data_IF_266863304410
#
_entry.id   IF_266863304410
#
_cell.length_a   1.000
_cell.length_b   1.000
_cell.length_c   1.000
_cell.angle_alpha   90.00
_cell.angle_beta   90.00
_cell.angle_gamma   90.00
#
_symmetry.space_group_name_H-M   'P 1'
#
loop_
_entity.id
_entity.type
_entity.pdbx_description
1 polymer ?
#
# COMPACT_ATOMS: atom_id res chain seq x y z
N UNK A 1 7.49 5.11 0.49
CA UNK A 1 6.11 5.06 0.45
C UNK A 1 5.10 6.66 0.68
N UNK A 2 3.59 6.34 0.20
CA UNK A 2 3.26 7.51 0.04
C UNK A 2 2.84 8.39 1.20
N UNK A 3 2.40 9.73 0.78
CA UNK A 3 2.55 10.71 1.94
C UNK A 3 0.63 11.24 1.75
N UNK A 4 0.75 12.20 2.66
CA UNK A 4 -0.59 12.32 3.08
C UNK A 4 -1.87 13.16 1.79
N UNK A 5 -0.58 13.80 0.76
CA UNK A 5 -1.42 14.12 -0.29
C UNK A 5 -1.00 13.63 -1.75
N UNK A 6 0.07 12.99 -1.83
CA UNK A 6 0.98 12.52 -3.01
C UNK A 6 0.89 10.65 -3.04
N UNK A 7 1.09 10.20 -4.16
CA UNK A 7 1.82 8.68 -4.30
C UNK A 7 2.96 8.95 -4.56
N UNK A 8 4.12 7.52 -3.62
CA UNK A 8 5.26 7.66 -4.07
C UNK A 8 5.42 6.03 -3.57
N UNK A 9 6.74 5.92 -4.64
CA UNK A 9 7.29 4.29 -4.28
C UNK A 9 6.15 3.54 -4.78
N UNK A 10 5.37 3.55 -5.71
CA UNK A 10 4.64 2.27 -6.25
C UNK A 10 3.37 2.49 -5.19
N UNK A 11 3.30 2.91 -4.06
CA UNK A 11 1.97 3.02 -3.19
C UNK A 11 1.49 4.44 -3.01
N UNK A 12 -0.24 3.83 -3.19
CA UNK A 12 -0.78 5.64 -3.16
C UNK A 12 -1.70 6.21 -2.39
N UNK A 13 -2.22 4.89 -1.37
CA UNK A 13 -2.91 4.55 0.21
C UNK A 13 -1.38 4.32 1.22
N UNK A 14 -1.66 5.13 2.52
CA UNK A 14 -0.44 4.62 3.45
C UNK A 14 -1.68 3.79 3.98
N UNK A 15 -1.93 2.26 4.01
CA UNK A 15 -2.74 1.33 4.70
C UNK A 15 -1.95 1.08 6.48
N UNK A 16 -0.61 1.34 6.08
CA UNK A 16 0.22 0.97 7.99
C UNK A 16 -0.12 2.09 8.21
N UNK A 17 -0.59 3.56 7.95
CA UNK A 17 -0.65 4.53 9.01
C UNK A 17 -2.12 4.48 9.21
N UNK A 18 -3.32 4.43 8.55
CA UNK A 18 -4.09 3.68 8.91
C UNK A 18 -4.49 3.02 10.10
N UNK A 19 -3.82 1.62 10.00
CA UNK A 19 -3.81 0.26 10.60
C UNK A 19 -3.05 0.98 11.85
N UNK A 20 -2.47 1.75 12.01
CA UNK A 20 -1.68 2.15 13.53
C UNK A 20 -2.56 3.15 14.41
N UNK A 21 -3.63 4.48 13.32
CA UNK A 21 -3.94 5.18 13.83
C UNK A 21 -5.22 4.46 13.94
N UNK A 22 -5.63 3.42 13.63
CA UNK A 22 -6.91 2.21 14.58
C UNK A 22 -6.14 1.54 16.04
N UNK A 23 -4.90 1.06 15.88
CA UNK A 23 -4.41 0.72 16.83
C UNK A 23 -4.34 1.48 18.44
N UNK A 24 -4.06 2.95 17.94
CA UNK A 24 -3.68 4.18 18.82
C UNK A 24 -5.35 4.52 19.45
N UNK A 25 -6.32 3.74 19.11
CA UNK A 25 -7.72 4.26 19.56
C UNK A 25 -7.58 2.95 21.35
N UNK A 26 -7.10 1.63 21.00
CA UNK A 26 -6.72 0.75 22.18
C UNK A 26 -5.13 0.80 23.10
N UNK A 27 -3.96 1.00 21.82
CA UNK A 27 -2.88 1.14 22.48
C UNK A 27 -2.24 2.42 22.88
N UNK A 28 -1.72 2.99 23.46
CA UNK A 28 -1.16 3.71 24.12
C UNK A 28 -0.14 4.35 22.48
N UNK A 29 0.93 3.01 22.89
CA UNK A 29 2.05 3.64 22.04
C UNK A 29 1.90 2.47 21.27
N UNK A 30 2.55 2.64 20.11
CA UNK A 30 2.50 1.44 19.09
C UNK A 30 3.76 1.10 18.56
N UNK A 31 4.91 0.28 18.12
CA UNK A 31 5.80 0.37 17.48
C UNK A 31 5.67 -0.09 16.09
N UNK A 32 6.34 0.41 15.34
CA UNK A 32 6.41 0.23 13.69
C UNK A 32 7.87 -0.01 13.38
N UNK A 33 8.09 -1.12 12.70
CA UNK A 33 9.37 -2.19 12.53
C UNK A 33 9.53 -2.07 11.20
N UNK A 34 10.19 -1.44 10.05
CA UNK A 34 9.94 -1.40 8.83
C UNK A 34 12.05 -2.17 8.24
N UNK A 35 11.52 -3.41 7.60
CA UNK A 35 12.28 -4.49 7.25
C UNK A 35 12.63 -4.35 5.47
N UNK A 36 12.13 -3.62 4.80
CA UNK A 36 11.78 -3.12 3.03
C UNK A 36 13.46 -2.30 3.20
N UNK A 37 14.12 -2.84 1.01
CA UNK A 37 15.27 -2.30 1.64
C UNK A 37 14.92 -0.83 1.54
N UNK A 38 13.82 -0.16 1.33
CA UNK A 38 13.93 1.23 1.05
C UNK A 38 13.49 1.66 2.72
N UNK A 39 13.81 2.74 2.55
CA UNK A 39 13.13 3.63 4.24
C UNK A 39 11.81 3.80 4.17
N UNK A 40 11.20 3.21 4.94
CA UNK A 40 10.06 3.68 5.92
C UNK A 40 8.67 4.80 5.96
N UNK A 41 9.25 5.77 4.78
CA UNK A 41 9.69 7.61 4.87
C UNK A 41 8.23 8.06 5.26
N UNK A 42 6.71 7.10 4.64
CA UNK A 42 5.54 7.86 4.67
C UNK A 42 4.66 7.95 6.08
N UNK A 43 5.59 6.60 6.87
CA UNK A 43 4.91 5.94 7.98
C UNK A 43 5.93 7.05 9.17
N UNK A 44 7.16 7.30 8.74
CA UNK A 44 7.70 8.24 9.60
C UNK A 44 7.48 9.16 9.58
N UNK A 45 6.87 9.94 8.27
CA UNK A 45 6.61 11.62 8.17
C UNK A 45 5.24 11.45 9.13
N UNK A 46 4.65 11.06 8.72
CA UNK A 46 3.54 11.10 9.78
C UNK A 46 3.10 10.93 11.00
N UNK A 47 4.12 10.28 11.92
CA UNK A 47 3.85 10.23 12.78
C UNK A 47 5.64 11.00 14.01
N UNK A 48 6.21 11.78 12.90
CA UNK A 48 7.44 12.40 12.89
C UNK A 48 7.37 13.13 14.23
N UNK A 49 6.24 13.68 14.68
CA UNK A 49 6.49 14.69 15.99
C UNK A 49 5.45 13.79 16.84
N UNK A 50 4.96 12.73 17.28
CA UNK A 50 3.84 12.09 18.19
C UNK A 50 5.26 11.26 19.17
N UNK A 51 5.42 10.75 20.71
CA UNK A 51 5.46 10.36 21.41
C UNK A 51 4.99 9.23 21.96
N UNK A 52 3.49 8.45 20.46
CA UNK A 52 2.57 7.56 20.28
C UNK A 52 3.55 6.43 20.14
N UNK A 53 4.03 6.67 18.62
CA UNK A 53 4.44 5.79 18.14
C UNK A 53 5.82 5.59 17.93
N UNK A 54 6.51 4.93 17.59
CA UNK A 54 8.00 4.64 17.33
C UNK A 54 8.18 3.88 16.19
N UNK A 55 9.32 4.66 15.32
CA UNK A 55 9.55 3.86 13.71
C UNK A 55 10.73 3.60 13.80
N UNK A 56 10.98 2.14 13.21
CA UNK A 56 12.71 1.75 13.04
C UNK A 56 12.59 1.09 11.92
N UNK A 57 13.47 1.22 11.45
CA UNK A 57 13.67 1.20 9.31
C UNK A 57 14.65 0.98 9.46
N UNK A 58 15.33 -0.24 8.83
CA UNK A 58 16.55 -1.28 8.59
C UNK A 58 16.70 -1.34 7.43
N UNK A 59 17.33 -0.30 6.41
CA UNK A 59 16.95 0.28 4.65
C UNK A 59 18.25 0.35 4.00
N UNK A 60 18.59 0.61 3.13
CA UNK A 60 20.00 0.95 2.76
C UNK A 60 19.57 2.35 2.36
N UNK A 61 21.05 3.11 2.60
CA UNK A 61 21.39 4.62 2.30
C UNK A 61 22.47 4.87 1.45
N UNK A 62 22.23 5.99 0.78
CA UNK A 62 23.20 6.96 0.26
C UNK A 62 23.19 6.24 -1.07
N UNK A 63 22.70 7.34 -1.95
CA UNK A 63 22.22 7.24 -3.23
C UNK A 63 21.17 5.73 -3.79
N UNK A 64 20.07 5.90 -2.88
CA UNK A 64 19.34 5.21 -2.87
C UNK A 64 17.77 6.05 -2.68
N UNK A 65 16.36 5.26 -3.34
CA UNK A 65 15.56 5.94 -3.04
C UNK A 65 14.87 5.22 -1.78
N UNK A 66 14.52 6.37 -0.92
CA UNK A 66 14.04 7.54 -1.37
C UNK A 66 14.51 8.66 -1.13
N UNK A 67 15.61 8.46 0.11
CA UNK A 67 16.82 9.38 -0.08
C UNK A 67 16.82 10.26 1.43
N UNK A 68 15.25 9.62 2.27
CA UNK A 68 15.47 10.03 4.03
C UNK A 68 15.96 8.96 4.64
N UNK A 69 15.95 8.89 5.75
CA UNK A 69 16.97 7.91 6.72
C UNK A 69 17.83 7.71 6.97
N UNK A 70 18.73 9.10 7.54
CA UNK A 70 19.97 9.32 7.65
C UNK A 70 20.30 9.17 9.69
N UNK A 71 21.16 8.63 10.09
CA UNK A 71 21.66 8.38 11.39
C UNK A 71 21.29 9.73 11.94
N UNK A 72 21.32 10.90 11.73
CA UNK A 72 20.75 12.52 12.34
C UNK A 72 18.90 12.40 11.76
N UNK A 73 18.17 11.83 11.12
CA UNK A 73 17.14 12.00 11.59
C UNK A 73 16.07 11.15 12.19
N UNK A 74 15.98 11.87 13.49
CA UNK A 74 15.34 10.85 14.36
C UNK A 74 13.80 11.86 15.20
N UNK A 75 13.43 12.42 14.83
CA UNK A 75 11.97 13.11 14.79
C UNK A 75 12.02 14.47 15.38
N UNK A 76 10.78 15.19 15.36
CA UNK A 76 10.94 16.27 15.86
C UNK A 76 9.95 16.62 16.95
N UNK A 77 9.77 17.98 17.47
CA UNK A 77 8.98 18.21 18.83
C UNK A 77 8.84 16.80 20.00
N UNK A 78 7.57 16.35 19.86
CA UNK A 78 7.54 15.23 20.59
C UNK A 78 7.91 14.05 20.24
N UNK A 79 8.01 13.73 18.88
CA UNK A 79 8.89 12.61 18.66
C UNK A 79 9.80 12.61 18.59
N UNK A 80 10.86 13.40 18.88
CA UNK A 80 12.54 13.29 18.80
C UNK A 80 12.50 12.55 19.81
N UNK A 81 13.51 11.70 19.03
CA UNK A 81 13.67 10.06 19.51
C UNK A 81 12.91 9.17 19.37
N UNK A 82 11.87 9.32 19.05
CA UNK A 82 10.78 8.17 18.27
C UNK A 82 11.18 7.61 16.94
N UNK A 83 11.88 8.29 16.09
CA UNK A 83 12.59 7.51 14.80
C UNK A 83 13.55 7.14 15.05
N UNK A 84 13.59 5.93 14.32
CA UNK A 84 15.01 5.27 15.02
C UNK A 84 15.73 4.54 13.28
N UNK A 85 16.65 5.39 12.87
CA UNK A 85 16.69 4.52 11.61
C UNK A 85 18.25 4.28 11.68
N UNK A 86 18.40 2.91 10.74
CA UNK A 86 19.67 2.18 10.89
C UNK A 86 19.89 2.24 9.27
N UNK A 87 20.50 3.10 8.91
CA UNK A 87 21.22 3.67 7.46
C UNK A 87 22.22 2.42 7.40
N UNK A 88 21.85 1.27 6.33
CA UNK A 88 23.00 0.17 5.46
C UNK A 88 23.44 0.37 4.34
N UNK A 89 24.31 -0.62 3.86
CA UNK A 89 25.15 -0.60 2.45
C UNK A 89 24.90 -2.08 2.24
N UNK A 90 25.15 -2.05 0.76
CA UNK A 90 24.76 -3.21 -0.34
C UNK A 90 25.62 -4.66 0.32
N UNK A 91 25.24 -5.74 -0.10
CA UNK A 91 25.73 -6.69 0.13
C UNK A 91 25.25 -7.45 1.74
N UNK A 92 24.59 -7.19 2.33
CA UNK A 92 23.96 -6.91 3.92
C UNK A 92 23.64 -8.59 3.72
N UNK A 93 24.60 -9.60 5.11
CA UNK A 93 23.73 -10.74 4.96
C UNK A 93 22.74 -11.34 6.06
N UNK A 94 22.65 -12.26 6.28
CA UNK A 94 21.94 -12.62 7.68
C UNK A 94 22.85 -12.86 8.69
N UNK A 95 23.82 -13.02 9.14
CA UNK A 95 24.63 -12.92 10.03
C UNK A 95 24.73 -11.27 10.78
N UNK A 96 25.17 -10.54 9.86
CA UNK A 96 25.37 -9.09 10.13
C UNK A 96 23.90 -8.44 10.24
N UNK A 97 23.09 -8.57 9.74
CA UNK A 97 21.55 -7.81 9.98
C UNK A 97 20.77 -8.58 10.83
N UNK A 98 20.93 -9.95 12.00
CA UNK A 98 21.05 -10.32 13.20
C UNK A 98 21.90 -9.58 13.95
N UNK A 99 22.66 -9.62 13.93
CA UNK A 99 23.73 -8.81 14.73
C UNK A 99 23.37 -7.42 15.25
N UNK A 100 22.74 -6.69 14.15
CA UNK A 100 22.60 -5.40 14.60
C UNK A 100 20.69 -5.21 14.81
N UNK A 101 19.85 -6.32 14.06
CA UNK A 101 18.38 -6.07 14.19
C UNK A 101 18.53 -6.53 15.74
N UNK A 102 18.22 -7.81 16.52
CA UNK A 102 17.91 -8.28 18.10
C UNK A 102 18.43 -7.38 18.82
N UNK A 103 19.35 -6.62 19.23
CA UNK A 103 20.54 -5.54 19.92
C UNK A 103 19.87 -4.27 19.99
N UNK A 104 19.07 -3.59 18.78
CA UNK A 104 18.54 -2.49 18.48
C UNK A 104 16.93 -2.58 19.12
N UNK A 105 15.82 -3.73 18.36
CA UNK A 105 14.54 -4.24 18.87
C UNK A 105 14.73 -4.29 20.30
N UNK A 106 15.75 -5.33 20.83
CA UNK A 106 15.58 -5.55 22.63
C UNK A 106 15.57 -4.27 23.09
N UNK A 107 16.60 -3.24 22.76
CA UNK A 107 16.95 -1.79 23.28
C UNK A 107 15.46 -0.79 23.43
N UNK A 108 14.85 -1.35 21.70
CA UNK A 108 13.70 -0.29 21.76
C UNK A 108 13.07 -0.93 22.47
N UNK A 109 12.47 -2.05 22.64
CA UNK A 109 11.38 -2.92 23.79
C UNK A 109 11.52 -2.82 24.92
N UNK A 110 12.89 -2.56 25.41
CA UNK A 110 13.02 -2.24 26.83
C UNK A 110 12.64 -0.58 27.12
N UNK A 111 12.72 -0.02 26.43
CA UNK A 111 12.59 1.58 26.50
C UNK A 111 11.17 2.02 25.96
N UNK A 112 10.88 1.45 25.02
CA UNK A 112 9.64 2.60 24.51
C UNK A 112 8.68 1.54 24.85
N UNK A 113 8.01 0.08 25.35
CA UNK A 113 7.42 -0.72 26.03
C UNK A 113 6.23 -0.51 24.98
N UNK A 114 6.25 -0.93 23.68
CA UNK A 114 5.24 -0.51 23.13
C UNK A 114 4.32 -1.76 23.76
N UNK A 115 2.44 -1.68 23.24
CA UNK A 115 1.45 -2.38 23.80
C UNK A 115 0.26 -2.80 22.67
N UNK A 116 1.47 -2.66 21.13
CA UNK A 116 1.29 -3.02 19.96
C UNK A 116 2.26 -3.18 18.73
N UNK A 117 2.85 -3.92 18.27
CA UNK A 117 3.62 -4.13 17.00
C UNK A 117 2.89 -4.31 15.62
N UNK A 118 3.59 -3.35 14.81
CA UNK A 118 3.47 -3.35 13.22
C UNK A 118 4.78 -3.74 12.54
N UNK A 119 4.90 -5.07 11.74
CA UNK A 119 6.10 -4.78 11.36
C UNK A 119 6.25 -5.30 9.53
N UNK A 120 6.33 -4.44 8.99
CA UNK A 120 6.48 -4.58 7.85
C UNK A 120 7.29 -5.23 7.15
N UNK A 121 7.18 -6.25 6.25
CA UNK A 121 7.80 -8.01 6.11
C UNK A 121 8.12 -7.74 4.64
N UNK A 122 8.75 -6.14 3.96
CA UNK A 122 9.13 -6.15 2.90
C UNK A 122 10.41 -6.74 2.09
N UNK A 123 10.11 -7.57 1.12
CA UNK A 123 11.45 -8.61 0.51
C UNK A 123 12.08 -8.91 -0.56
N UNK A 124 11.65 -6.99 -1.08
CA UNK A 124 13.05 -6.48 -2.01
C UNK A 124 14.36 -6.59 -0.82
N UNK A 125 14.81 -6.52 0.32
CA UNK A 125 15.39 -6.95 1.42
C UNK A 125 16.65 -8.17 1.04
N UNK A 126 15.39 -9.30 0.24
CA UNK A 126 16.74 -10.39 -0.33
C UNK A 126 17.18 -10.41 -1.24
N UNK A 127 18.14 -11.23 -1.16
CA UNK A 127 19.08 -11.92 -2.31
C UNK A 127 18.70 -11.89 -3.26
N UNK A 128 18.97 -11.48 -4.20
CA UNK A 128 18.52 -11.63 -5.91
C UNK A 128 17.25 -10.87 -5.97
N UNK A 129 16.97 -9.83 -5.39
CA UNK A 129 16.15 -8.91 -6.12
C UNK A 129 16.62 -8.43 -6.96
N UNK A 130 15.38 -7.63 -7.81
CA UNK A 130 15.22 -6.76 -9.32
C UNK A 130 15.88 -5.32 -8.86
N UNK A 131 15.45 -4.43 -7.50
CA UNK A 131 15.67 -3.22 -7.09
C UNK A 131 16.46 -3.30 -5.92
N UNK A 132 16.38 -4.32 -4.95
CA UNK A 132 17.10 -4.18 -3.67
C UNK A 132 18.42 -4.75 -4.19
N UNK A 133 19.33 -4.58 -2.81
CA UNK A 133 20.58 -4.38 -2.96
C UNK A 133 21.17 -5.29 -1.58
N UNK A 134 20.71 -5.87 -0.98
CA UNK A 134 21.05 -6.36 -0.01
C UNK A 134 21.42 -8.50 -0.38
N UNK A 135 21.41 -8.75 0.81
CA UNK A 135 22.11 -10.57 0.50
C UNK A 135 21.74 -11.72 1.33
N UNK A 136 20.21 -11.04 1.97
CA UNK A 136 19.45 -12.11 3.36
C UNK A 136 18.81 -13.23 2.74
N UNK A 137 18.63 -14.02 3.13
CA UNK A 137 18.19 -15.40 2.89
C UNK A 137 16.82 -15.04 3.30
N UNK A 138 15.69 -15.94 2.93
CA UNK A 138 13.92 -16.51 3.67
C UNK A 138 14.46 -16.78 5.11
N UNK A 139 15.54 -17.03 5.12
CA UNK A 139 16.00 -17.22 6.75
C UNK A 139 16.21 -16.14 7.75
N UNK A 140 17.33 -15.48 7.50
CA UNK A 140 17.90 -14.02 8.11
C UNK A 140 16.74 -13.31 8.34
N UNK A 141 15.80 -12.88 6.90
CA UNK A 141 14.56 -12.34 6.82
C UNK A 141 13.32 -13.04 8.03
N UNK A 142 13.03 -13.99 7.70
CA UNK A 142 11.70 -14.63 8.86
C UNK A 142 12.66 -14.94 10.30
N UNK A 143 13.86 -14.38 10.51
CA UNK A 143 14.26 -14.32 11.77
C UNK A 143 14.12 -13.39 12.81
N UNK A 144 14.16 -11.92 11.60
CA UNK A 144 13.32 -10.77 12.06
C UNK A 144 11.66 -10.87 12.72
N UNK A 145 10.76 -11.68 12.17
CA UNK A 145 9.58 -12.04 12.69
C UNK A 145 9.46 -12.94 13.88
N UNK A 146 10.33 -13.95 13.79
CA UNK A 146 10.67 -14.96 14.74
C UNK A 146 10.75 -14.28 16.44
N UNK A 147 11.94 -13.42 16.11
CA UNK A 147 12.37 -11.96 17.36
C UNK A 147 11.72 -11.38 17.91
N UNK A 148 10.80 -10.76 16.52
CA UNK A 148 9.76 -9.80 17.12
C UNK A 148 8.50 -10.47 17.93
N UNK A 149 8.29 -12.01 17.51
CA UNK A 149 6.98 -12.72 17.98
C UNK A 149 7.18 -12.96 19.46
N UNK A 150 8.90 -12.98 19.73
CA UNK A 150 8.89 -13.53 21.26
C UNK A 150 8.61 -12.72 22.19
N UNK A 151 8.35 -11.36 21.61
CA UNK A 151 7.78 -10.14 23.05
C UNK A 151 5.89 -10.52 23.17
N UNK A 152 5.08 -11.82 22.11
CA UNK A 152 3.84 -11.55 22.99
C UNK A 152 2.81 -10.73 22.82
N UNK A 153 3.09 -9.71 22.31
CA UNK A 153 2.43 -8.78 21.79
C UNK A 153 1.16 -8.77 20.91
N UNK A 154 -0.28 -8.30 20.95
CA UNK A 154 -0.92 -7.76 19.66
C UNK A 154 0.47 -7.46 18.43
N UNK A 155 0.35 -8.25 17.49
CA UNK A 155 1.41 -8.06 16.23
C UNK A 155 0.09 -7.91 14.97
N UNK A 156 0.94 -7.00 14.38
CA UNK A 156 0.36 -6.80 12.71
C UNK A 156 1.74 -7.21 11.75
N UNK A 157 1.32 -7.81 10.80
CA UNK A 157 2.35 -8.35 10.10
C UNK A 157 1.20 -8.18 8.98
N UNK A 158 2.12 -6.95 8.03
CA UNK A 158 2.02 -6.21 6.34
C UNK A 158 3.13 -6.31 5.20
N UNK A 159 2.47 -6.80 4.06
CA UNK A 159 3.31 -6.97 3.38
C UNK A 159 4.39 -5.65 2.84
N UNK A 160 5.24 -5.00 2.01
CA UNK A 160 5.87 -4.55 1.40
C UNK A 160 6.95 -4.45 0.20
N UNK A 161 7.85 -3.73 0.09
CA UNK A 161 8.50 -4.51 -1.50
C UNK A 161 8.87 -5.53 -1.87
N UNK A 162 9.33 -5.75 -3.02
CA UNK A 162 9.65 -7.48 -3.58
C UNK A 162 9.67 -7.70 -4.94
N UNK A 163 10.67 -7.70 -5.64
CA UNK A 163 10.36 -7.51 -7.27
C UNK A 163 10.63 -8.89 -8.09
N UNK A 164 11.94 -9.97 -7.42
CA UNK A 164 11.58 -10.90 -7.64
C UNK A 164 10.64 -12.07 -7.02
N UNK A 165 9.65 -11.71 -7.39
CA UNK A 165 8.38 -12.30 -7.24
C UNK A 165 8.36 -13.50 -6.36
N UNK A 166 8.72 -14.82 -6.87
CA UNK A 166 9.30 -15.96 -6.67
C UNK A 166 9.93 -16.03 -5.43
N UNK A 167 10.94 -15.51 -4.55
CA UNK A 167 11.40 -15.48 -3.59
C UNK A 167 10.31 -14.20 -2.71
N UNK A 168 9.47 -13.07 -2.91
CA UNK A 168 8.19 -12.97 -2.82
C UNK A 168 7.55 -13.93 -1.98
N UNK A 169 6.72 -14.53 -3.14
CA UNK A 169 6.16 -15.73 -2.53
C UNK A 169 7.05 -16.67 -1.35
N UNK A 170 8.01 -17.18 -1.81
CA UNK A 170 8.42 -18.18 -0.30
C UNK A 170 8.84 -17.15 1.05
N UNK A 171 9.47 -16.04 0.48
CA UNK A 171 9.25 -15.29 1.90
C UNK A 171 7.98 -14.91 2.86
N UNK A 172 6.89 -14.91 2.45
CA UNK A 172 6.01 -14.75 2.70
C UNK A 172 4.69 -15.93 3.60
N UNK A 173 5.66 -16.78 2.39
CA UNK A 173 5.04 -18.58 2.94
C UNK A 173 5.97 -18.56 3.85
N UNK A 174 7.21 -18.30 4.47
CA UNK A 174 7.66 -18.88 5.35
C UNK A 174 7.27 -18.04 6.45
N UNK A 175 7.23 -17.00 6.58
CA UNK A 175 6.94 -15.60 7.33
C UNK A 175 5.58 -16.23 8.42
N UNK A 176 4.71 -16.83 7.07
CA UNK A 176 3.17 -16.82 7.60
C UNK A 176 3.33 -18.12 8.70
N UNK A 177 4.81 -18.94 8.46
CA UNK A 177 4.70 -20.36 9.05
C UNK A 177 5.58 -19.84 10.19
N UNK A 178 6.68 -19.12 10.44
CA UNK A 178 6.65 -18.58 11.99
C UNK A 178 5.75 -17.73 12.24
N UNK A 179 4.98 -17.00 11.75
CA UNK A 179 3.65 -16.47 12.16
C UNK A 179 2.73 -17.53 13.43
N UNK A 180 2.43 -18.65 12.33
CA UNK A 180 1.69 -19.62 12.86
C UNK A 180 2.56 -20.65 13.96
N UNK A 181 3.94 -20.63 14.22
CA UNK A 181 4.84 -21.53 14.84
C UNK A 181 4.71 -22.84 14.75
N UNK A 182 4.64 -23.07 13.16
CA UNK A 182 4.54 -24.49 12.49
C UNK A 182 5.88 -24.20 11.26
N UNK A 183 6.82 -25.76 11.30
CA UNK A 183 7.76 -25.61 10.77
C UNK A 183 7.48 -26.27 9.09
N UNK A 184 7.96 -25.56 8.39
CA UNK A 184 7.19 -26.56 6.80
C UNK A 184 8.63 -26.68 6.42
N UNK A 185 7.95 -27.90 5.32
CA UNK A 185 9.54 -28.26 4.40
C UNK A 185 9.91 -27.39 3.40
N UNK A 186 10.94 -27.63 3.40
CA UNK A 186 11.98 -26.86 1.98
C UNK A 186 11.64 -27.71 0.54
N UNK A 187 11.17 -28.62 0.63
CA UNK A 187 10.94 -29.35 -0.80
C UNK A 187 9.05 -28.09 -0.75
N UNK A 188 8.77 -27.18 -2.07
CA UNK A 188 7.67 -26.77 -2.60
C UNK A 188 6.68 -27.95 -2.56
N UNK A 189 5.12 -27.50 -2.20
CA UNK A 189 4.39 -28.12 -2.81
C UNK A 189 4.11 -27.85 -4.21
N UNK A 190 3.41 -29.25 -4.93
CA UNK A 190 2.57 -28.79 -5.84
C UNK A 190 1.65 -27.68 -5.86
N UNK A 191 1.15 -27.08 -7.14
CA UNK A 191 0.42 -25.40 -6.47
C UNK A 191 0.33 -24.83 -8.23
N UNK A 192 0.14 -23.62 -8.69
CA UNK A 192 -0.65 -23.42 -10.07
C UNK A 192 0.42 -22.65 -10.61
N UNK A 193 1.42 -22.05 -9.81
CA UNK A 193 2.55 -21.53 -9.96
C UNK A 193 4.00 -22.21 -9.95
N UNK A 194 3.84 -23.42 -9.64
CA UNK A 194 5.21 -24.64 -9.46
C UNK A 194 5.97 -24.45 -10.30
N UNK A 195 5.76 -24.24 -12.13
CA UNK A 195 7.23 -23.90 -12.39
C UNK A 195 7.95 -22.45 -12.27
N UNK A 196 7.29 -21.53 -12.18
CA UNK A 196 7.97 -20.68 -11.32
C UNK A 196 9.15 -20.63 -10.06
N UNK A 197 8.96 -21.87 -9.57
CA UNK A 197 10.18 -22.30 -8.57
C UNK A 197 11.31 -22.67 -9.33
N UNK A 198 11.33 -23.09 -10.59
CA UNK A 198 12.69 -23.87 -10.95
C UNK A 198 13.62 -23.09 -11.06
N UNK A 199 15.02 -23.74 -11.14
CA UNK A 199 14.94 -25.05 -11.82
C UNK A 199 15.04 -25.93 -9.77
N UNK A 200 15.08 -25.85 -9.11
CA UNK A 200 15.24 -26.40 -7.34
C UNK A 200 13.91 -26.23 -7.13
N UNK A 201 12.69 -25.97 -7.00
CA UNK A 201 11.58 -26.28 -6.92
C UNK A 201 11.97 -25.92 -4.96
N UNK A 202 12.56 -25.33 -4.45
CA UNK A 202 12.71 -25.29 -2.87
C UNK A 202 12.07 -23.75 -2.21
N UNK A 203 11.62 -24.31 -0.95
CA UNK A 203 11.50 -23.13 -0.48
C UNK A 203 12.18 -21.60 -0.15
N UNK A 204 13.57 -22.17 0.47
CA UNK A 204 14.50 -21.48 0.69
C UNK A 204 15.55 -21.07 -0.37
N UNK A 205 16.42 -19.65 -0.17
CA UNK A 205 17.30 -19.19 -1.11
C UNK A 205 18.75 -19.12 -0.22
N UNK A 206 19.59 -19.37 -1.04
CA UNK A 206 20.96 -19.39 -0.81
C UNK A 206 21.26 -17.85 -0.89
N UNK A 207 22.30 -17.44 0.16
CA UNK A 207 23.02 -16.03 -0.48
C UNK A 207 24.05 -16.15 -1.66
N UNK A 208 23.72 -15.05 -2.17
CA UNK A 208 24.81 -14.46 -3.40
C UNK A 208 26.08 -14.31 -3.21
N UNK A 209 27.30 -14.48 -3.81
CA UNK A 209 28.56 -13.96 -3.68
C UNK A 209 29.24 -12.38 -3.61
N UNK A 210 27.88 -11.70 -3.60
CA UNK A 210 27.97 -10.34 -3.04
C UNK A 210 28.87 -9.88 -1.65
N UNK A 211 29.74 -8.88 -1.83
CA UNK A 211 30.65 -8.32 -1.29
C UNK A 211 29.76 -7.66 -0.21
N UNK A 212 29.77 -8.14 1.48
CA UNK A 212 28.96 -7.39 2.65
C UNK A 212 29.67 -6.25 2.52
N UNK A 213 29.40 -5.03 2.53
CA UNK A 213 30.16 -3.30 2.63
C UNK A 213 29.80 -2.89 3.99
N UNK A 214 29.21 -3.32 4.81
CA UNK A 214 28.35 -2.98 6.07
C UNK A 214 29.42 -3.76 6.79
N UNK A 215 30.96 -3.44 7.78
CA UNK A 215 31.75 -3.88 8.63
C UNK A 215 31.43 -3.96 9.88
N UNK A 216 32.05 -4.58 10.55
CA UNK A 216 31.48 -4.75 11.66
C UNK A 216 31.73 -3.39 12.78
N UNK A 217 32.21 -2.52 12.41
CA UNK A 217 32.83 -1.58 12.66
C UNK A 217 31.84 -0.45 12.50
N UNK A 218 31.62 -0.30 11.69
CA UNK A 218 30.31 0.83 10.92
C UNK A 218 29.13 0.47 10.95
N UNK A 219 29.20 -1.16 11.51
CA UNK A 219 27.67 -1.49 12.37
C UNK A 219 27.97 -1.33 13.76
N UNK A 220 28.85 -1.65 14.21
CA UNK A 220 28.53 -1.20 16.25
C UNK A 220 28.74 0.34 16.37
N UNK A 221 29.35 1.24 15.11
CA UNK A 221 29.68 2.21 14.98
C UNK A 221 27.84 3.38 15.34
N UNK A 222 27.35 2.55 14.17
CA UNK A 222 25.49 2.98 13.98
C UNK A 222 24.80 2.36 15.19
N UNK A 223 25.00 1.05 15.70
CA UNK A 223 24.62 0.68 16.88
C UNK A 223 24.64 1.67 18.42
N UNK A 224 25.96 1.83 18.24
CA UNK A 224 26.15 2.49 19.46
C UNK A 224 25.78 3.94 19.97
N UNK A 225 25.52 4.94 18.77
CA UNK A 225 24.49 6.05 18.52
C UNK A 225 23.50 5.80 18.38
N UNK A 226 22.75 5.12 17.90
CA UNK A 226 21.52 4.58 17.82
C UNK A 226 20.79 3.76 20.15
N UNK A 227 21.91 3.62 20.78
CA UNK A 227 22.19 2.91 22.06
C UNK A 227 22.00 4.42 22.63
N UNK A 228 22.87 5.11 22.04
CA UNK A 228 22.97 6.97 22.50
C UNK A 228 22.11 7.59 22.56
N UNK A 229 20.99 7.63 21.36
CA UNK A 229 19.89 8.35 21.02
C UNK A 229 18.33 7.63 21.79
N UNK A 230 18.37 5.67 21.88
CA UNK A 230 17.47 5.54 22.64
C UNK A 230 17.45 6.26 24.36
N UNK A 231 19.17 6.20 25.11
CA UNK A 231 19.11 6.60 26.36
C UNK A 231 18.35 7.72 26.86
N UNK A 232 18.29 8.96 25.58
CA UNK A 232 17.33 10.20 25.65
C UNK A 232 15.90 9.98 26.19
N UNK A 233 15.41 8.76 25.75
CA UNK A 233 13.87 8.36 26.10
C UNK A 233 13.84 8.10 27.64
N UNK A 234 12.86 8.98 28.54
CA UNK A 234 12.61 9.20 30.21
C UNK A 234 12.16 7.37 30.08
N UNK A 235 12.69 6.51 30.73
CA UNK A 235 11.89 4.90 30.54
C UNK A 235 10.64 4.52 31.44
N UNK A 236 10.01 4.25 30.38
CA UNK A 236 8.28 4.38 30.39
C UNK A 236 7.59 5.90 29.89
N UNK A 237 7.76 6.70 29.01
CA UNK A 237 7.15 7.89 29.19
C UNK A 237 5.19 8.23 29.61
N UNK A 238 5.22 8.70 30.24
CA UNK A 238 4.16 9.30 30.74
C UNK A 238 3.33 10.25 29.88
N UNK A 239 3.04 8.86 28.56
CA UNK A 239 1.90 9.83 27.55
C UNK A 239 0.34 10.24 27.70
N UNK A 240 0.14 11.49 27.56
CA UNK A 240 -1.61 11.71 27.84
C UNK A 240 -2.50 11.00 26.94
N UNK A 241 -3.34 10.51 27.72
CA UNK A 241 -4.33 9.80 26.95
C UNK A 241 -5.39 10.42 26.59
N UNK A 242 -5.51 10.45 25.34
CA UNK A 242 -6.50 10.91 24.31
C UNK A 242 -7.61 10.39 24.89
N UNK A 243 -8.92 11.13 24.04
CA UNK A 243 -9.89 10.42 24.29
C UNK A 243 -10.16 9.67 22.79
N UNK A 244 -10.39 8.28 22.67
CA UNK A 244 -10.68 7.49 21.86
C UNK A 244 -12.03 7.96 20.62
N UNK A 245 -11.23 8.22 19.35
CA UNK A 245 -12.30 8.47 18.35
C UNK A 245 -13.14 7.71 18.16
N UNK A 246 -14.70 8.36 18.12
CA UNK A 246 -15.58 7.52 17.69
C UNK A 246 -15.45 5.98 16.42
N UNK A 247 -15.72 5.04 16.10
CA UNK A 247 -15.17 4.23 14.90
C UNK A 247 -15.97 4.69 13.66
N UNK A 248 -15.12 4.94 12.90
CA UNK A 248 -15.98 5.55 11.38
C UNK A 248 -17.13 4.78 10.63
N UNK A 249 -17.12 3.49 11.24
CA UNK A 249 -18.23 2.58 10.72
C UNK A 249 -19.29 2.44 11.55
N UNK A 250 -20.62 3.35 11.55
CA UNK A 250 -22.00 3.52 12.48
C UNK A 250 -22.16 1.74 12.16
N UNK A 251 -22.10 0.70 13.28
CA UNK A 251 -22.75 -0.47 13.09
C UNK A 251 -24.83 0.22 12.96
N UNK A 252 -25.18 0.60 12.70
CA UNK A 252 -26.57 1.61 12.63
C UNK A 252 -26.71 1.07 10.91
N UNK A 253 -25.75 1.00 10.01
CA UNK A 253 -25.60 0.11 8.79
C UNK A 253 -26.57 -1.68 9.20
N UNK A 254 -25.91 -2.39 9.74
CA UNK A 254 -26.27 -3.81 10.56
C UNK A 254 -27.69 -3.83 10.55
N UNK A 255 -28.48 -2.58 10.53
CA UNK A 255 -29.73 -2.56 11.35
C UNK A 255 -30.76 -2.46 9.94
N UNK A 256 -29.99 -1.71 8.98
CA UNK A 256 -31.26 -1.33 7.72
C UNK A 256 -32.36 -2.66 7.48
N UNK A 257 -31.26 -4.36 7.96
CA UNK A 257 -32.21 -6.02 7.26
C UNK A 257 -32.84 -6.30 8.51
N UNK A 258 -32.64 -5.43 9.30
CA UNK A 258 -34.05 -5.57 10.66
C UNK A 258 -35.16 -4.90 10.89
N UNK A 259 -35.33 -3.82 10.04
CA UNK A 259 -36.29 -2.58 9.80
C UNK A 259 -37.55 -3.58 9.41
N UNK A 260 -38.98 -3.39 10.22
CA UNK A 260 -40.03 -4.00 9.93
C UNK A 260 -40.47 -3.09 8.12
N UNK A 261 -40.59 -4.06 7.48
CA UNK A 261 -41.26 -3.60 6.10
C UNK A 261 -42.22 -3.04 5.84
N UNK A 262 -43.52 -3.51 7.38
CA UNK A 262 -44.57 -2.78 7.28
C UNK A 262 -44.61 -0.80 8.17
N UNK A 263 -43.35 -0.81 8.44
CA UNK A 263 -42.78 0.31 8.93
C UNK A 263 -42.93 1.48 7.99
N UNK A 264 -42.96 2.56 8.32
CA UNK A 264 -42.64 3.88 8.07
C UNK A 264 -41.46 4.59 7.82
N UNK A 265 -40.39 4.42 7.12
CA UNK A 265 -38.96 4.74 7.11
C UNK A 265 -39.22 5.97 6.77
N UNK A 266 -38.27 6.93 7.75
CA UNK A 266 -37.87 8.29 7.82
C UNK A 266 -38.11 9.12 5.93
N UNK A 267 -38.01 10.07 6.07
CA UNK A 267 -37.50 10.30 4.68
C UNK A 267 -36.00 11.02 4.52
N UNK A 268 -35.65 10.62 5.44
CA UNK A 268 -33.68 10.89 5.45
C UNK A 268 -33.54 9.75 4.79
N UNK A 269 -33.99 8.61 5.03
CA UNK A 269 -33.94 6.98 4.97
C UNK A 269 -34.28 6.60 3.18
N UNK A 270 -35.17 7.19 3.22
CA UNK A 270 -35.36 7.63 1.45
C UNK A 270 -34.66 8.06 0.53
N UNK A 271 -34.16 9.15 1.21
CA UNK A 271 -33.07 10.12 0.20
C UNK A 271 -32.28 9.62 0.24
N UNK A 272 -31.53 8.40 1.13
CA UNK A 272 -30.72 7.46 1.08
C UNK A 272 -30.36 7.03 -0.01
N UNK A 273 -31.92 6.05 -0.48
CA UNK A 273 -31.94 5.21 -1.08
C UNK A 273 -31.67 5.73 -2.31
N UNK A 274 -32.09 6.70 -2.85
CA UNK A 274 -32.06 7.77 -4.45
C UNK A 274 -30.44 7.27 -4.85
N UNK A 275 -30.44 6.08 -5.92
CA UNK A 275 -29.25 5.83 -6.05
C UNK A 275 -29.29 6.94 -7.15
N UNK A 276 -28.12 7.80 -7.97
CA UNK A 276 -28.28 8.71 -8.76
C UNK A 276 -28.39 7.99 -10.03
N UNK A 277 -28.67 9.02 -11.40
CA UNK A 277 -29.12 8.45 -13.03
C UNK A 277 -27.38 8.25 -13.49
N UNK A 278 -26.05 8.60 -13.06
CA UNK A 278 -25.23 8.83 -13.86
C UNK A 278 -23.98 7.78 -12.65
N UNK A 279 -24.80 6.80 -11.48
CA UNK A 279 -24.08 6.14 -10.83
C UNK A 279 -23.99 4.61 -11.41
N UNK A 280 -23.07 4.13 -11.83
CA UNK A 280 -22.88 2.69 -12.38
C UNK A 280 -22.76 1.87 -11.56
N UNK A 281 -23.75 0.96 -11.28
CA UNK A 281 -23.71 -0.38 -10.78
C UNK A 281 -22.40 -1.28 -10.59
N UNK A 282 -21.88 -1.39 -10.29
CA UNK A 282 -20.81 -2.34 -9.89
C UNK A 282 -21.30 -3.71 -8.88
N UNK A 283 -22.58 -4.54 -9.49
CA UNK A 283 -23.34 -5.32 -8.98
C UNK A 283 -23.44 -6.45 -9.27
N UNK A 284 -23.50 -7.29 -8.91
CA UNK A 284 -23.04 -8.98 -9.45
C UNK A 284 -24.10 -9.92 -10.10
N UNK A 285 -25.17 -9.10 -10.54
CA UNK A 285 -26.61 -9.58 -11.39
C UNK A 285 -26.49 -10.23 -12.81
N UNK A 286 -25.22 -10.80 -13.02
CA UNK A 286 -25.23 -11.70 -14.21
C UNK A 286 -25.93 -12.70 -13.74
N UNK A 287 -26.76 -13.66 -12.96
CA UNK A 287 -27.96 -14.37 -12.55
C UNK A 287 -28.95 -14.49 -12.59
N UNK A 288 -29.55 -15.12 -13.54
CA UNK A 288 -31.16 -15.33 -13.80
C UNK A 288 -32.17 -14.29 -13.61
N UNK A 289 -32.14 -13.30 -14.26
CA UNK A 289 -32.69 -11.74 -14.25
C UNK A 289 -33.76 -11.51 -15.28
N UNK A 290 -33.30 -11.93 -16.37
CA UNK A 290 -34.33 -11.74 -17.83
C UNK A 290 -34.73 -10.55 -18.09
N UNK A 291 -33.41 -9.27 -18.30
CA UNK A 291 -33.32 -8.06 -18.98
C UNK A 291 -34.56 -7.69 -19.38
N UNK A 292 -35.48 -6.53 -18.68
CA UNK A 292 -36.34 -5.21 -19.32
C UNK A 292 -35.90 -4.06 -20.07
N UNK A 293 -35.56 -3.91 -21.13
CA UNK A 293 -35.64 -2.95 -21.79
C UNK A 293 -36.55 -1.66 -21.54
N UNK A 294 -36.46 -0.62 -20.40
CA UNK A 294 -36.88 0.41 -20.61
C UNK A 294 -37.32 1.20 -21.40
N UNK A 295 -37.53 1.43 -22.24
CA UNK A 295 -37.16 2.01 -23.71
C UNK A 295 -38.96 1.58 -24.30
N UNK A 296 -39.60 1.90 -23.84
CA UNK A 296 -40.92 1.04 -24.31
C UNK A 296 -42.31 1.66 -23.17
N UNK A 297 -41.84 2.22 -22.70
CA UNK A 297 -43.19 2.87 -22.22
C UNK A 297 -43.58 4.13 -22.25
N UNK A 298 -43.26 4.71 -23.76
CA UNK A 298 -44.25 6.28 -24.37
C UNK A 298 -45.95 6.17 -24.26
N UNK A 299 -46.07 6.98 -22.79
CA UNK A 299 -47.63 6.81 -22.64
C UNK A 299 -48.40 7.22 -23.94
N UNK A 300 -49.68 6.79 -24.14
CA UNK A 300 -50.56 6.57 -25.23
C UNK A 300 -50.61 8.29 -25.03
N UNK A 301 -50.74 9.06 -26.47
CA UNK A 301 -50.84 10.52 -26.28
C UNK A 301 -53.06 10.22 -26.27
N UNK A 302 -53.28 11.10 -25.51
CA UNK A 302 -55.00 11.76 -25.48
C UNK A 302 -55.39 11.49 -26.93
N UNK A 303 -56.32 11.15 -27.79
CA UNK A 303 -57.09 12.22 -28.80
C UNK A 303 -57.60 13.41 -28.27
N UNK A 304 -57.57 14.43 -29.21
CA UNK A 304 -58.64 15.20 -28.83
C UNK A 304 -59.84 14.76 -29.65
N UNK A 305 -61.07 15.86 -28.59
CA UNK A 305 -62.08 15.57 -29.40
C UNK A 305 -62.38 16.82 -30.56
N UNK A 306 -62.82 16.42 -31.51
CA UNK A 306 -63.40 17.47 -32.74
C UNK A 306 -64.73 16.84 -33.63
N UNK A 307 -65.76 17.56 -33.76
CA UNK A 307 -66.69 16.93 -34.30
C UNK A 307 -67.15 17.54 -35.94
N UNK A 308 -67.91 16.55 -36.75
CA UNK A 308 -68.52 17.09 -37.46
C UNK A 308 -67.53 16.31 -39.04
N UNK A 309 -68.54 15.37 -39.62
CA UNK A 309 -68.78 15.35 -41.25
C UNK A 309 -67.88 15.32 -42.29
N UNK A 310 -67.88 14.23 -43.17
CA UNK A 310 -66.82 14.12 -44.14
C UNK A 310 -66.69 12.75 -44.23
N UNK A 311 -66.62 12.54 -45.71
CA UNK A 311 -66.33 10.98 -45.87
C UNK A 311 -65.14 10.77 -46.87
N UNK A 312 -64.85 9.15 -47.19
CA UNK A 312 -64.09 8.28 -48.32
C UNK A 312 -62.59 8.70 -48.57
N UNK A 313 -62.04 7.65 -49.31
CA UNK A 313 -60.53 7.37 -50.18
C UNK A 313 -59.76 8.03 -49.59
N UNK A 314 -58.42 7.13 -49.77
CA UNK A 314 -57.88 6.06 -50.34
C UNK A 314 -56.55 6.02 -50.65
N UNK A 315 -55.42 5.45 -50.51
CA UNK A 315 -54.40 5.00 -50.90
C UNK A 315 -52.97 5.95 -51.35
N UNK A 316 -51.83 5.04 -51.19
CA UNK A 316 -50.65 5.59 -52.36
C UNK A 316 -50.02 6.72 -51.99
N UNK A 317 -48.34 6.58 -52.21
CA UNK A 317 -47.37 5.57 -52.10
C UNK A 317 -45.90 5.97 -52.32
N UNK A 318 -44.72 5.83 -52.04
CA UNK A 318 -43.43 5.97 -52.45
C UNK A 318 -42.94 7.38 -52.30
N UNK A 319 -41.57 7.96 -52.40
CA UNK A 319 -40.40 7.26 -52.46
C UNK A 319 -38.92 7.99 -52.26
N UNK A 320 -37.44 7.08 -52.48
CA UNK A 320 -36.43 7.92 -53.28
C UNK A 320 -35.74 8.47 -51.97
N UNK A 321 -34.30 8.76 -51.67
CA UNK A 321 -33.51 9.10 -52.43
C UNK A 321 -32.72 10.29 -53.12
N UNK A 322 -31.76 10.87 -53.12
CA UNK A 322 -30.46 9.68 -53.25
C UNK A 322 -28.95 11.40 -52.80
N UNK A 323 -28.18 10.92 -52.99
CA UNK A 323 -26.66 11.40 -52.79
C UNK A 323 -25.95 12.13 -53.43
N UNK A 324 -24.46 12.92 -53.15
CA UNK A 324 -23.65 13.31 -53.88
C UNK A 324 -22.52 13.65 -52.62
N UNK A 325 -21.32 13.95 -52.54
CA UNK A 325 -20.16 13.65 -52.88
C UNK A 325 -19.43 14.96 -53.26
N UNK A 326 -18.04 15.47 -53.14
CA UNK A 326 -16.93 15.31 -53.08
C UNK A 326 -16.45 16.50 -53.86
N UNK A 327 -15.48 17.36 -54.07
CA UNK A 327 -14.10 16.60 -54.44
C UNK A 327 -13.20 17.87 -53.10
N UNK A 328 -11.73 18.39 -53.74
CA UNK A 328 -10.34 18.45 -53.32
C UNK A 328 -9.52 19.56 -53.49
N UNK A 329 -8.18 19.16 -53.49
CA UNK A 329 -7.33 19.77 -54.37
C UNK A 329 -6.28 21.32 -53.77
N UNK A 330 -5.42 21.54 -53.84
CA UNK A 330 -3.85 20.92 -52.83
C UNK A 330 -2.57 21.92 -53.15
N UNK A 331 -1.48 21.78 -53.11
CA UNK A 331 -0.29 22.73 -53.27
C UNK A 331 -0.11 23.48 -52.86
N UNK A 332 1.23 24.55 -52.75
CA UNK A 332 2.65 24.02 -52.79
C UNK A 332 3.57 24.52 -51.72
N UNK A 333 4.84 24.23 -51.66
CA UNK A 333 5.86 24.97 -51.20
C UNK A 333 7.43 25.41 -52.14
N UNK A 334 8.04 26.36 -51.72
CA UNK A 334 9.28 25.76 -51.14
C UNK A 334 9.90 27.12 -50.18
N UNK A 335 11.20 26.24 -49.63
CA UNK A 335 12.53 27.30 -48.83
C UNK A 335 13.51 27.89 -49.79
N UNK A 336 14.05 29.22 -49.13
CA UNK A 336 15.63 29.31 -48.19
C UNK A 336 15.75 30.34 -47.76
N UNK A 337 16.89 30.68 -47.13
CA UNK A 337 18.02 30.46 -46.24
C UNK A 337 18.88 31.33 -45.95
N UNK A 338 19.98 31.00 -44.77
CA UNK A 338 21.26 31.74 -44.53
C UNK A 338 20.47 32.96 -43.29
N UNK A 339 22.04 33.29 -42.05
CA UNK A 339 23.43 33.01 -41.83
C UNK A 339 23.14 32.95 -40.08
N UNK A 340 24.18 32.79 -39.55
CA UNK A 340 24.39 32.49 -38.34
C UNK A 340 25.70 32.46 -37.74
N UNK A 341 26.54 33.50 -37.08
CA UNK A 341 28.17 32.92 -36.72
C UNK A 341 28.48 33.11 -35.40
N UNK A 342 29.21 32.06 -34.91
CA UNK A 342 30.41 32.81 -33.97
C UNK A 342 30.27 32.72 -32.25
N UNK A 343 30.66 31.63 -31.58
CA UNK A 343 31.84 31.57 -30.18
C UNK A 343 31.45 32.15 -28.95
N UNK A 344 31.67 32.11 -28.28
CA UNK A 344 32.37 32.18 -26.86
C UNK A 344 32.13 32.72 -25.61
N UNK A 345 32.43 32.54 -24.79
CA UNK A 345 32.46 33.29 -23.07
C UNK A 345 31.63 34.22 -22.45
N UNK A 346 31.34 34.12 -21.71
CA UNK A 346 32.20 34.00 -20.35
C UNK A 346 31.20 32.55 -19.24
#
# INVERSE_FOLDING_TARGET
MPKKSEASGFCYVNDIVLGILELLKYHQRVLYIDIDVHHGDGVEEAFYTTDRVMTVSFHKYGEYFPGTGDLRDIGAGKGKYYAVNIPLRDGMDDEAYESIFEPIISKVMETFQPAAVVLQCGADSLTGDRLGCFNLTVKGHGRCVEFVKKYNLPFLMVGGGGYTIRNVSRCWTYETSVALGVEIANELPYNDYFEYFGPDFKLHISPSNMTNQNTTEYLEKIRNRLFENLRMLPHAPGVQIQAIPEDAINDESEDEDKVDKDERLTQADKDKRIVPDNEFSDSEDEGEGGRRDNRSYKGQRKRPRLDKEGGKATENSEAKDDKEKMDTTETEEPAKSEDGKKENNI
#
